data_IF_146595202032
#
_entry.id   IF_146595202032
#
_cell.length_a   1.000
_cell.length_b   1.000
_cell.length_c   1.000
_cell.angle_alpha   90.00
_cell.angle_beta   90.00
_cell.angle_gamma   90.00
#
_symmetry.space_group_name_H-M   'P 1'
#
loop_
_entity.id
_entity.type
_entity.pdbx_description
1 polymer ?
#
# COMPACT_ATOMS: atom_id res chain seq x y z
N UNK A 1 9.27 12.78 -0.65
CA UNK A 1 8.88 13.19 0.26
C UNK A 1 9.27 14.79 0.14
N UNK A 2 9.84 15.33 0.63
CA UNK A 2 10.36 16.84 0.57
C UNK A 2 9.60 17.32 -0.32
N UNK A 3 10.08 17.14 -1.75
CA UNK A 3 8.67 17.84 -2.75
C UNK A 3 7.47 17.68 -2.46
N UNK A 4 6.91 16.54 -1.92
CA UNK A 4 5.02 16.34 -1.88
C UNK A 4 4.99 17.82 -0.97
N UNK A 5 5.94 18.25 0.45
CA UNK A 5 5.66 18.85 1.59
C UNK A 5 5.56 20.06 0.71
N UNK A 6 6.61 20.69 -0.11
CA UNK A 6 7.16 21.60 -0.79
C UNK A 6 5.76 22.24 -1.80
N UNK A 7 4.80 20.70 -2.83
CA UNK A 7 4.25 21.05 -3.42
C UNK A 7 2.82 21.57 -3.06
N UNK A 8 3.00 20.95 -0.95
CA UNK A 8 1.53 21.48 -0.45
C UNK A 8 1.61 22.84 0.16
N UNK A 9 2.96 23.07 -0.37
CA UNK A 9 3.05 24.69 0.47
C UNK A 9 3.15 25.83 -0.50
N UNK A 10 3.43 25.42 -1.63
CA UNK A 10 3.14 26.49 -2.49
C UNK A 10 1.46 26.87 -2.48
N UNK A 11 1.33 27.89 -3.33
CA UNK A 11 -0.03 29.10 -3.54
C UNK A 11 -0.64 28.60 -4.31
N UNK A 12 -1.32 28.02 -4.11
CA UNK A 12 -2.53 27.09 -5.25
C UNK A 12 -4.13 28.07 -5.63
N UNK A 13 -4.64 27.64 -6.44
CA UNK A 13 -5.99 28.17 -6.80
C UNK A 13 -6.62 27.38 -5.89
N UNK A 14 -8.32 27.09 -5.34
CA UNK A 14 -8.91 26.62 -4.50
C UNK A 14 -9.19 25.15 -5.26
N UNK A 15 -9.59 25.45 -7.20
CA UNK A 15 -9.58 24.13 -7.99
C UNK A 15 -8.33 22.75 -7.57
N UNK A 16 -7.00 23.81 -7.76
CA UNK A 16 -6.09 22.67 -7.32
C UNK A 16 -5.47 22.14 -6.31
N UNK A 17 -6.16 22.70 -5.05
CA UNK A 17 -6.13 22.37 -3.92
C UNK A 17 -6.69 20.92 -3.60
N UNK A 18 -8.42 21.21 -4.30
CA UNK A 18 -9.41 20.44 -4.63
C UNK A 18 -9.03 19.07 -4.72
N UNK A 19 -8.68 18.98 -6.21
CA UNK A 19 -7.55 18.35 -6.85
C UNK A 19 -6.74 17.39 -5.83
N UNK A 20 -6.19 17.53 -5.38
CA UNK A 20 -4.67 17.06 -4.24
C UNK A 20 -5.37 16.45 -3.23
N UNK A 21 -6.73 17.42 -2.71
CA UNK A 21 -6.86 16.38 -1.37
C UNK A 21 -7.86 15.10 -1.98
N UNK A 22 -8.63 15.47 -2.97
CA UNK A 22 -9.46 14.44 -3.61
C UNK A 22 -8.21 13.15 -3.73
N UNK A 23 -6.92 13.59 -4.76
CA UNK A 23 -6.67 12.17 -4.37
C UNK A 23 -5.39 11.30 -3.54
N UNK A 24 -5.11 12.53 -2.46
CA UNK A 24 -5.55 11.77 -1.17
C UNK A 24 -6.01 11.52 -0.44
N UNK A 25 -7.55 11.79 -0.53
CA UNK A 25 -8.80 10.93 0.09
C UNK A 25 -8.86 9.66 -0.59
N UNK A 26 -8.76 9.41 -1.90
CA UNK A 26 -9.09 8.26 -2.51
C UNK A 26 -7.64 6.92 -2.42
N UNK A 27 -6.60 8.10 -2.66
CA UNK A 27 -4.97 6.87 -1.40
C UNK A 27 -5.71 6.57 -0.50
N UNK A 28 -6.22 7.02 0.54
CA UNK A 28 -6.50 6.39 1.79
C UNK A 28 -7.53 5.70 2.10
N UNK A 29 -8.60 5.89 1.09
CA UNK A 29 -9.62 4.95 1.04
C UNK A 29 -9.37 3.58 0.67
N UNK A 30 -7.90 3.56 -0.54
CA UNK A 30 -7.66 2.51 -0.84
C UNK A 30 -7.04 1.65 0.11
N UNK A 31 -5.61 2.60 0.73
CA UNK A 31 -5.04 1.83 2.29
C UNK A 31 -5.69 1.45 2.77
N UNK A 32 -7.25 2.35 3.04
CA UNK A 32 -8.26 1.69 4.57
C UNK A 32 -8.70 0.14 4.01
N UNK A 33 -8.97 0.43 3.08
CA UNK A 33 -9.70 -0.78 2.65
C UNK A 33 -8.49 -2.28 2.60
N UNK A 34 -7.75 -1.70 2.02
CA UNK A 34 -6.19 -2.68 1.99
C UNK A 34 -5.85 -3.29 3.29
N UNK A 35 -5.49 -2.68 4.44
CA UNK A 35 -5.53 -2.82 5.81
C UNK A 35 -7.04 -3.74 6.14
N UNK A 36 -7.90 -3.29 5.99
CA UNK A 36 -9.28 -3.86 6.18
C UNK A 36 -9.21 -5.56 5.95
N UNK A 37 -8.70 -5.65 4.77
CA UNK A 37 -8.59 -7.25 4.09
C UNK A 37 -7.38 -7.86 4.62
N UNK A 38 -6.07 -6.88 4.79
CA UNK A 38 -5.23 -7.56 5.86
C UNK A 38 -5.40 -8.23 7.39
N UNK A 39 -6.01 -7.47 8.08
CA UNK A 39 -6.81 -7.58 9.31
C UNK A 39 -8.04 -9.00 9.22
N UNK A 40 -8.20 -9.22 8.30
CA UNK A 40 -9.51 -10.02 7.70
C UNK A 40 -9.05 -11.09 8.01
N UNK A 41 -7.69 -11.23 6.57
CA UNK A 41 -7.18 -12.36 6.13
C UNK A 41 -6.14 -13.15 7.68
N UNK A 42 -5.46 -12.18 8.05
CA UNK A 42 -4.78 -12.20 9.20
C UNK A 42 -5.66 -13.56 10.50
N UNK A 43 -6.75 -12.92 10.74
CA UNK A 43 -7.72 -13.09 11.60
C UNK A 43 -8.02 -14.23 11.26
N UNK A 44 -8.74 -14.67 10.01
CA UNK A 44 -8.99 -15.95 9.33
C UNK A 44 -8.04 -16.94 9.79
N UNK A 45 -6.13 -16.55 9.33
CA UNK A 45 -5.11 -17.44 9.09
C UNK A 45 -4.74 -17.76 10.90
N UNK A 46 -5.17 -16.54 11.54
CA UNK A 46 -4.44 -17.20 12.82
C UNK A 46 -5.83 -18.02 13.69
N UNK A 47 -7.15 -17.63 13.55
CA UNK A 47 -8.07 -18.31 14.46
C UNK A 47 -8.85 -19.31 14.06
N UNK A 48 -8.74 -19.78 12.44
CA UNK A 48 -9.47 -20.86 11.91
C UNK A 48 -8.73 -22.26 12.56
N UNK A 49 -7.37 -22.14 12.09
CA UNK A 49 -6.42 -23.41 13.04
C UNK A 49 -6.77 -23.67 14.30
N UNK A 50 -7.03 -22.68 15.35
CA UNK A 50 -7.38 -23.15 16.53
C UNK A 50 -8.77 -24.01 16.54
N UNK A 51 -9.27 -23.85 15.53
CA UNK A 51 -10.75 -24.73 15.43
C UNK A 51 -10.85 -25.78 14.74
N UNK A 52 -9.64 -26.50 14.63
CA UNK A 52 -8.83 -27.34 13.72
C UNK A 52 -9.58 -27.02 11.98
N UNK A 53 -9.76 -26.16 11.77
CA UNK A 53 -10.04 -25.47 10.27
C UNK A 53 -8.90 -24.94 9.57
N UNK A 54 -8.78 -25.93 8.82
CA UNK A 54 -7.53 -24.86 7.88
C UNK A 54 -7.95 -24.52 6.45
N UNK A 55 -7.27 -22.46 6.64
CA UNK A 55 -7.48 -21.88 4.76
C UNK A 55 -6.62 -23.13 3.63
N UNK A 56 -5.80 -23.80 4.27
CA UNK A 56 -5.06 -24.26 3.02
C UNK A 56 -5.96 -25.78 2.86
N UNK A 57 -5.52 -25.33 0.95
CA UNK A 57 -5.67 -26.60 0.70
C UNK A 57 -4.94 -27.49 0.52
N UNK A 58 -5.56 -28.73 1.31
CA UNK A 58 -5.09 -29.87 1.24
C UNK A 58 -4.65 -30.65 0.05
N UNK A 59 -3.48 -30.65 -0.54
CA UNK A 59 -3.54 -31.36 -1.94
C UNK A 59 -2.70 -32.45 -1.49
N UNK A 60 -2.10 -32.74 -0.67
CA UNK A 60 -1.28 -33.95 -0.20
C UNK A 60 -2.11 -35.31 0.97
N UNK A 61 -1.79 -36.21 0.77
CA UNK A 61 -2.73 -37.26 1.80
C UNK A 61 -1.69 -37.54 2.68
N UNK A 62 -0.24 -36.76 2.18
CA UNK A 62 0.72 -36.97 3.59
C UNK A 62 1.05 -35.75 4.50
N UNK A 63 0.14 -34.96 4.33
CA UNK A 63 0.06 -33.78 5.01
C UNK A 63 -0.46 -34.18 6.44
N UNK A 64 0.34 -33.49 7.73
CA UNK A 64 0.32 -33.67 8.98
C UNK A 64 -0.74 -33.21 9.37
N UNK A 65 -1.94 -33.80 10.34
CA UNK A 65 -2.62 -33.35 11.37
C UNK A 65 -2.73 -32.08 11.81
N UNK A 66 -1.41 -31.70 12.05
CA UNK A 66 -1.53 -30.02 12.06
C UNK A 66 -0.97 -29.35 11.24
N UNK A 67 -1.73 -28.46 10.85
CA UNK A 67 -1.41 -27.36 10.20
C UNK A 67 -0.84 -26.13 10.31
N UNK A 68 0.30 -25.80 9.85
CA UNK A 68 0.86 -24.04 10.53
C UNK A 68 0.91 -23.38 9.19
N UNK A 69 0.15 -22.49 9.81
CA UNK A 69 -0.21 -21.09 8.77
C UNK A 69 0.90 -21.04 7.41
N UNK A 70 2.24 -21.17 7.61
CA UNK A 70 3.41 -21.31 6.46
C UNK A 70 4.19 -23.12 6.58
N UNK A 71 3.78 -23.49 5.14
CA UNK A 71 4.75 -24.59 5.26
C UNK A 71 5.97 -24.67 4.96
N UNK A 72 7.36 -24.91 5.67
CA UNK A 72 8.38 -24.89 5.80
C UNK A 72 9.32 -26.25 6.35
N UNK A 73 10.19 -26.03 6.39
CA UNK A 73 11.22 -27.42 6.70
C UNK A 73 11.29 -27.37 8.24
N UNK A 74 11.16 -27.95 9.18
CA UNK A 74 11.96 -28.22 10.49
C UNK A 74 12.48 -28.82 11.07
N UNK A 75 13.77 -28.34 11.77
CA UNK A 75 15.09 -29.59 12.22
C UNK A 75 14.52 -30.37 13.27
N UNK A 76 13.23 -29.78 13.83
CA UNK A 76 12.83 -30.99 14.85
C UNK A 76 11.66 -31.18 14.52
N UNK A 77 10.83 -32.07 15.24
CA UNK A 77 9.65 -32.77 15.59
C UNK A 77 8.64 -31.48 16.04
N UNK A 78 8.05 -30.66 14.41
CA UNK A 78 6.90 -29.27 14.85
C UNK A 78 5.96 -30.06 15.76
N UNK A 79 5.21 -31.18 15.18
CA UNK A 79 3.99 -31.74 15.72
C UNK A 79 3.64 -31.74 17.19
N UNK A 80 4.92 -32.36 17.79
CA UNK A 80 4.83 -32.60 19.46
C UNK A 80 4.63 -31.46 19.95
N UNK A 81 4.09 -30.94 21.28
CA UNK A 81 3.55 -30.43 21.97
C UNK A 81 4.19 -30.10 22.82
N UNK A 82 5.17 -28.81 22.86
CA UNK A 82 4.80 -27.20 23.10
C UNK A 82 5.44 -27.29 21.68
N UNK A 83 5.52 -27.84 21.06
CA UNK A 83 6.76 -26.90 19.43
C UNK A 83 5.83 -26.68 18.82
N UNK A 84 5.15 -27.66 18.50
CA UNK A 84 3.51 -26.39 17.38
C UNK A 84 3.38 -25.28 17.62
N UNK A 85 2.82 -25.18 18.78
CA UNK A 85 2.21 -24.15 19.57
C UNK A 85 3.13 -22.88 19.51
N UNK A 86 4.53 -22.78 20.04
CA UNK A 86 5.38 -21.89 19.91
C UNK A 86 5.82 -21.62 18.13
N UNK A 87 6.35 -22.24 17.49
CA UNK A 87 6.13 -22.37 16.44
C UNK A 87 4.91 -21.51 15.41
N UNK A 88 3.79 -22.35 15.41
CA UNK A 88 2.54 -21.41 15.72
C UNK A 88 2.35 -19.66 15.38
N UNK A 89 2.67 -19.41 16.97
CA UNK A 89 2.81 -18.08 16.90
C UNK A 89 4.02 -17.22 16.75
N UNK A 90 4.93 -17.73 16.53
CA UNK A 90 6.55 -17.16 15.97
C UNK A 90 5.98 -16.84 14.52
N UNK A 91 5.00 -17.94 13.82
CA UNK A 91 5.04 -17.69 12.06
C UNK A 91 3.88 -16.30 12.57
N UNK A 92 2.88 -16.77 13.11
CA UNK A 92 1.89 -15.24 13.40
C UNK A 92 2.16 -13.87 13.60
N UNK A 93 3.52 -13.88 14.15
CA UNK A 93 4.28 -12.81 14.36
C UNK A 93 5.26 -12.60 13.78
N UNK A 94 5.58 -13.31 12.63
CA UNK A 94 6.48 -13.27 11.47
C UNK A 94 5.71 -12.45 10.41
N UNK A 95 4.33 -13.23 9.92
CA UNK A 95 3.24 -12.74 8.93
C UNK A 95 3.39 -11.55 9.29
N UNK A 96 2.48 -11.08 10.73
CA UNK A 96 2.13 -9.89 11.07
C UNK A 96 3.23 -8.67 10.35
N UNK A 97 4.26 -9.10 11.08
CA UNK A 97 5.63 -8.06 10.97
C UNK A 97 5.74 -8.12 9.34
N UNK A 98 5.85 -8.89 8.33
CA UNK A 98 6.08 -9.02 7.12
C UNK A 98 5.25 -8.31 6.49
N UNK A 99 3.73 -8.32 6.71
CA UNK A 99 2.56 -7.86 6.32
C UNK A 99 2.55 -5.94 6.66
N UNK A 100 3.27 -5.91 7.86
CA UNK A 100 2.87 -4.18 7.94
C UNK A 100 4.31 -3.60 7.31
N UNK A 101 5.10 -4.59 7.15
CA UNK A 101 6.75 -3.83 6.17
C UNK A 101 6.04 -3.88 4.92
N UNK A 102 5.52 -4.61 4.81
CA UNK A 102 5.01 -4.45 2.77
C UNK A 102 4.22 -3.41 2.58
N UNK A 103 2.95 -3.56 3.17
CA UNK A 103 2.07 -2.57 3.62
C UNK A 103 2.59 -1.35 3.73
N UNK A 104 3.29 -1.01 4.39
CA UNK A 104 4.30 0.79 4.99
C UNK A 104 4.57 1.02 3.45
N UNK A 105 5.55 -0.04 2.43
CA UNK A 105 6.17 -0.07 1.10
C UNK A 105 4.76 0.67 0.46
N UNK A 106 4.23 -0.47 0.31
CA UNK A 106 2.90 -0.06 -0.76
C UNK A 106 2.01 1.32 -0.54
N UNK A 107 1.90 1.53 0.86
CA UNK A 107 1.50 2.82 1.22
C UNK A 107 2.47 4.28 0.74
N UNK A 108 3.63 3.97 0.89
CA UNK A 108 4.32 4.60 0.82
C UNK A 108 4.59 5.07 -1.02
N UNK A 109 4.55 3.90 -1.67
CA UNK A 109 3.92 4.45 -3.22
C UNK A 109 2.59 4.57 -3.54
N UNK A 110 1.87 3.80 -2.87
CA UNK A 110 0.19 4.60 -3.41
C UNK A 110 0.60 6.18 -2.63
N UNK A 111 1.00 6.38 -1.81
CA UNK A 111 1.42 8.64 -1.61
C UNK A 111 1.64 9.00 -2.47
N UNK A 112 3.26 8.07 -3.22
CA UNK A 112 3.53 9.01 -4.26
C UNK A 112 2.36 8.94 -5.47
N UNK A 113 2.05 8.00 -6.01
CA UNK A 113 1.61 7.49 -7.35
C UNK A 113 0.15 8.89 -7.51
N UNK A 114 -0.77 8.88 -5.98
CA UNK A 114 -1.93 9.57 -6.25
C UNK A 114 -1.32 10.92 -5.88
N UNK A 115 -0.40 11.57 -5.05
CA UNK A 115 0.03 13.07 -5.38
C UNK A 115 0.60 12.93 -6.51
N UNK A 116 1.12 12.01 -7.48
CA UNK A 116 1.79 12.38 -8.73
C UNK A 116 0.60 12.91 -10.20
N UNK A 117 -0.75 11.71 -9.56
CA UNK A 117 -1.87 12.04 -10.72
C UNK A 117 -2.20 13.32 -9.99
N UNK A 118 -2.40 13.67 -8.59
CA UNK A 118 -2.82 15.15 -9.01
C UNK A 118 -2.30 16.23 -9.03
N UNK A 119 -0.68 16.12 -8.92
CA UNK A 119 0.23 17.13 -9.73
C UNK A 119 0.17 17.03 -11.36
N UNK A 120 -0.18 16.44 -12.24
CA UNK A 120 -0.73 16.26 -13.47
C UNK A 120 -1.72 16.08 -13.71
N UNK A 121 -2.55 16.61 -12.83
CA UNK A 121 -4.04 17.07 -13.62
C UNK A 121 -4.47 18.41 -12.93
N UNK A 122 -3.58 18.72 -12.34
CA UNK A 122 -3.55 20.47 -11.96
C UNK A 122 -2.72 20.22 -13.23
N UNK A 123 -1.40 20.41 -13.86
CA UNK A 123 -0.66 20.62 -15.11
C UNK A 123 -1.69 20.76 -15.91
N UNK A 124 -2.53 19.42 -16.46
CA UNK A 124 -3.67 19.70 -17.20
C UNK A 124 -4.54 20.86 -17.69
N UNK A 125 -5.48 20.97 -16.00
CA UNK A 125 -5.79 22.01 -16.29
C UNK A 125 -5.28 23.56 -16.65
N UNK A 126 -4.07 23.93 -16.02
CA UNK A 126 -3.68 24.87 -16.81
C UNK A 126 -3.17 24.98 -17.67
N UNK A 127 -2.72 24.23 -18.39
CA UNK A 127 -2.33 24.10 -19.82
C UNK A 127 -3.67 24.07 -20.77
N UNK A 128 -4.88 23.76 -20.30
CA UNK A 128 -6.50 23.96 -21.02
C UNK A 128 -6.50 25.35 -20.78
N UNK A 129 -6.47 25.87 -19.74
CA UNK A 129 -6.56 27.64 -19.54
C UNK A 129 -5.75 28.35 -19.47
N UNK A 130 -4.61 28.24 -20.69
CA UNK A 130 -3.81 29.21 -20.90
C UNK A 130 -4.22 29.85 -22.20
N UNK A 131 -4.17 31.34 -21.47
CA UNK A 131 -4.24 32.57 -22.10
C UNK A 131 -3.08 32.66 -23.40
N UNK A 132 -3.92 33.02 -24.53
CA UNK A 132 -3.02 33.41 -26.22
C UNK A 132 -1.58 34.48 -25.60
N UNK A 133 -2.16 35.51 -24.81
CA UNK A 133 -1.11 36.71 -24.74
C UNK A 133 -0.01 35.83 -23.80
N UNK A 134 -0.46 34.61 -22.79
CA UNK A 134 1.10 34.70 -21.89
C UNK A 134 1.07 33.10 -22.15
N UNK A 135 0.57 32.68 -23.55
CA UNK A 135 1.22 31.37 -24.54
C UNK A 135 2.77 30.58 -24.25
N UNK A 136 3.46 31.68 -24.35
CA UNK A 136 4.69 30.46 -24.19
C UNK A 136 5.47 30.50 -23.07
N UNK A 137 5.15 31.72 -22.11
CA UNK A 137 5.23 31.90 -20.64
C UNK A 137 4.42 30.49 -20.01
N UNK A 138 3.36 30.41 -20.31
CA UNK A 138 2.61 29.40 -19.69
C UNK A 138 3.34 28.08 -20.20
N UNK A 139 3.67 27.71 -21.35
CA UNK A 139 4.32 26.25 -21.79
C UNK A 139 5.46 25.84 -21.11
N UNK A 140 6.27 27.25 -21.36
CA UNK A 140 7.79 26.95 -20.33
C UNK A 140 7.40 26.53 -18.84
N UNK A 141 6.30 27.05 -18.07
CA UNK A 141 6.20 26.79 -16.70
C UNK A 141 6.08 25.38 -16.74
N UNK A 142 4.68 25.15 -17.21
CA UNK A 142 4.35 23.83 -17.32
C UNK A 142 4.97 22.85 -17.53
N UNK A 143 5.81 22.73 -19.12
CA UNK A 143 7.06 22.02 -19.08
C UNK A 143 8.20 21.86 -18.58
N UNK A 144 8.81 22.92 -17.28
CA UNK A 144 9.47 23.01 -16.54
C UNK A 144 9.06 22.08 -15.32
N UNK A 145 7.15 22.14 -14.87
CA UNK A 145 6.97 21.70 -13.57
C UNK A 145 6.98 20.07 -14.10
N UNK A 146 6.52 19.88 -15.30
CA UNK A 146 6.62 18.28 -15.67
C UNK A 146 7.95 17.28 -15.61
N UNK A 147 8.61 18.26 -16.14
CA UNK A 147 10.31 17.59 -16.01
C UNK A 147 10.12 17.57 -14.34
N UNK A 148 10.19 18.79 -13.50
CA UNK A 148 10.35 18.22 -12.11
C UNK A 148 9.65 17.18 -11.45
N UNK A 149 8.13 16.77 -12.14
CA UNK A 149 7.67 15.39 -11.50
C UNK A 149 8.09 14.21 -11.91
N UNK A 150 8.74 14.28 -12.92
CA UNK A 150 9.36 13.00 -13.37
C UNK A 150 10.56 12.51 -13.02
N UNK A 151 10.77 13.50 -12.18
CA UNK A 151 12.89 13.57 -11.31
C UNK A 151 12.17 12.39 -10.46
N UNK A 152 10.85 12.47 -9.36
CA UNK A 152 10.57 12.19 -8.58
C UNK A 152 10.73 11.11 -8.17
#
# INVERSE_FOLDING_TARGET
LKMIADDWLKIKTNKELNTMIKNAQNARAIIMFGYFLMVVGFTLLAILPCFGKSMRYITNITDPDKILPLQTYYLYDKNQSPYFEFTFAAQCLIILIAGASYSGVDNLLGLLIFHLCGQIENLKERLINIRHKTFNNGIAFIVKDHIRLIKF
#
